data_IF_587260186170
#
_entry.id   IF_587260186170
#
_cell.length_a   1.000
_cell.length_b   1.000
_cell.length_c   1.000
_cell.angle_alpha   90.00
_cell.angle_beta   90.00
_cell.angle_gamma   90.00
#
_symmetry.space_group_name_H-M   'P 1'
#
loop_
_entity.id
_entity.type
_entity.pdbx_description
1 polymer ?
#
# COMPACT_ATOMS: atom_id res chain seq x y z
N UNK A 1 -8.76 12.81 30.87
CA UNK A 1 -8.51 11.21 30.18
C UNK A 1 -9.63 10.48 31.43
N UNK A 2 -9.76 11.00 32.30
CA UNK A 2 -10.84 10.72 33.34
C UNK A 2 -11.88 10.14 32.62
N UNK A 3 -12.46 11.34 31.95
CA UNK A 3 -14.16 11.19 31.35
C UNK A 3 -14.34 10.02 30.91
N UNK A 4 -13.57 9.72 29.86
CA UNK A 4 -13.68 8.29 28.41
C UNK A 4 -13.62 7.57 29.18
N UNK A 5 -13.22 7.22 30.09
CA UNK A 5 -12.78 5.69 30.89
C UNK A 5 -14.09 5.71 31.59
N UNK A 6 -14.43 6.31 32.58
CA UNK A 6 -16.01 6.97 33.38
C UNK A 6 -17.42 6.56 32.79
N UNK A 7 -17.25 7.15 31.26
CA UNK A 7 -18.46 7.24 30.54
C UNK A 7 -19.14 5.86 29.90
N UNK A 8 -20.20 5.67 30.33
CA UNK A 8 -20.85 4.33 30.29
C UNK A 8 -21.01 4.33 28.34
N UNK A 9 -20.68 3.22 27.93
CA UNK A 9 -20.94 3.19 26.20
C UNK A 9 -22.01 2.49 25.62
N UNK A 10 -22.91 3.46 24.86
CA UNK A 10 -23.80 2.67 24.20
C UNK A 10 -23.80 0.66 24.14
N UNK A 11 -22.81 0.88 23.27
CA UNK A 11 -22.62 -0.10 22.42
C UNK A 11 -22.70 -1.63 23.72
N UNK A 12 -21.40 -1.31 24.94
CA UNK A 12 -21.44 -2.20 25.52
C UNK A 12 -22.11 -2.17 26.43
N UNK A 13 -22.69 -1.12 26.70
CA UNK A 13 -23.73 -0.36 27.95
C UNK A 13 -23.15 -0.44 29.52
N UNK A 14 -21.52 -0.77 29.13
CA UNK A 14 -20.50 -0.13 30.55
C UNK A 14 -20.00 0.82 30.67
N UNK A 15 -19.35 1.08 31.44
CA UNK A 15 -18.08 1.91 31.64
C UNK A 15 -16.70 0.91 31.54
N UNK A 16 -15.65 1.77 30.10
CA UNK A 16 -14.44 1.10 30.17
C UNK A 16 -13.53 0.75 31.40
N UNK A 17 -13.57 1.67 32.31
CA UNK A 17 -13.03 0.90 33.60
C UNK A 17 -13.54 0.17 34.54
N UNK A 18 -14.47 -0.23 34.54
CA UNK A 18 -15.71 -1.41 34.90
C UNK A 18 -15.34 -2.71 34.17
N UNK A 19 -14.58 -2.62 32.94
CA UNK A 19 -14.25 -3.85 32.49
C UNK A 19 -13.47 -4.87 32.79
N UNK A 20 -14.07 -6.13 33.30
CA UNK A 20 -13.27 -7.33 33.79
C UNK A 20 -13.05 -8.51 32.77
N UNK A 21 -12.41 -9.34 33.48
CA UNK A 21 -11.92 -10.62 32.15
C UNK A 21 -12.95 -11.43 32.24
N UNK A 22 -14.08 -11.67 33.42
CA UNK A 22 -15.02 -11.83 33.35
C UNK A 22 -16.29 -11.19 32.65
N UNK A 23 -16.42 -9.77 32.59
CA UNK A 23 -17.44 -9.05 31.38
C UNK A 23 -16.77 -8.68 30.63
N UNK A 24 -15.94 -9.06 29.66
CA UNK A 24 -15.58 -8.63 28.38
C UNK A 24 -16.54 -9.54 27.64
N UNK A 25 -17.22 -8.16 27.01
CA UNK A 25 -18.54 -9.15 25.66
C UNK A 25 -18.07 -9.49 24.60
N UNK A 26 -18.96 -10.51 24.48
CA UNK A 26 -18.46 -11.21 22.99
C UNK A 26 -18.74 -10.55 21.98
N UNK A 27 -18.88 -9.18 22.18
CA UNK A 27 -19.29 -8.30 20.88
C UNK A 27 -17.94 -8.32 19.58
N UNK A 28 -16.61 -8.95 20.38
CA UNK A 28 -15.53 -9.36 19.38
C UNK A 28 -15.78 -10.31 19.00
N UNK A 29 -16.51 -11.58 19.51
CA UNK A 29 -16.44 -12.95 19.15
C UNK A 29 -17.72 -13.23 17.67
N UNK A 30 -18.46 -12.19 17.36
CA UNK A 30 -19.34 -12.45 16.55
C UNK A 30 -18.65 -11.94 14.95
N UNK A 31 -17.91 -11.60 15.05
CA UNK A 31 -16.93 -11.21 13.86
C UNK A 31 -16.50 -12.50 13.12
N UNK A 32 -17.34 -13.13 12.18
CA UNK A 32 -16.64 -14.14 11.04
C UNK A 32 -15.29 -13.83 10.68
N UNK A 33 -14.11 -14.31 11.37
CA UNK A 33 -12.84 -14.55 11.00
C UNK A 33 -12.24 -14.76 9.91
N UNK A 34 -13.62 -15.55 8.61
CA UNK A 34 -13.19 -15.96 7.51
C UNK A 34 -12.52 -14.55 6.51
N UNK A 35 -10.76 -14.84 6.51
CA UNK A 35 -10.48 -13.82 5.27
C UNK A 35 -11.19 -14.39 4.09
N UNK A 36 -11.74 -12.87 3.57
CA UNK A 36 -12.21 -13.04 2.26
C UNK A 36 -11.12 -13.26 1.40
N UNK A 37 -11.24 -14.18 0.20
CA UNK A 37 -10.41 -14.52 -0.58
C UNK A 37 -9.64 -13.70 -1.20
N UNK A 38 -8.61 -13.73 -1.89
CA UNK A 38 -7.41 -12.16 -1.94
C UNK A 38 -7.83 -11.96 -3.52
N UNK A 39 -7.92 -10.92 -3.68
CA UNK A 39 -8.76 -10.29 -4.53
C UNK A 39 -7.24 -10.56 -6.00
N UNK A 40 -5.86 -10.22 -5.49
CA UNK A 40 -5.22 -10.37 -6.69
C UNK A 40 -3.71 -11.42 -6.37
N UNK A 41 -3.47 -12.04 -7.29
CA UNK A 41 -2.69 -12.73 -7.03
C UNK A 41 -0.79 -13.12 -7.17
N UNK A 42 0.06 -13.83 -6.85
CA UNK A 42 1.35 -13.60 -7.15
C UNK A 42 1.86 -13.82 -8.39
N UNK A 43 2.88 -12.77 -8.65
CA UNK A 43 3.28 -12.33 -9.71
C UNK A 43 2.70 -11.09 -10.37
N UNK A 44 1.18 -10.55 -9.81
CA UNK A 44 0.69 -9.45 -10.42
C UNK A 44 1.58 -8.53 -10.04
N UNK A 45 1.52 -7.18 -10.75
CA UNK A 45 2.18 -6.12 -10.79
C UNK A 45 1.48 -4.80 -10.41
N UNK A 46 2.00 -4.26 -9.35
CA UNK A 46 0.71 -3.47 -8.67
C UNK A 46 1.77 -2.23 -8.17
N UNK A 47 0.85 -0.74 -7.75
CA UNK A 47 1.33 0.11 -7.53
C UNK A 47 0.75 0.10 -6.18
N UNK A 48 1.35 1.15 -5.21
CA UNK A 48 1.36 1.37 -3.74
C UNK A 48 0.22 2.62 -3.58
N UNK A 49 -0.13 2.79 -2.77
CA UNK A 49 -1.07 4.24 -1.96
C UNK A 49 0.08 5.05 -1.85
N UNK A 50 -0.15 6.43 -1.91
CA UNK A 50 0.34 7.71 -1.74
C UNK A 50 0.52 7.98 -0.68
N UNK A 51 1.61 8.23 0.20
CA UNK A 51 1.50 9.37 1.43
C UNK A 51 0.98 10.41 0.86
N UNK A 52 -0.55 11.14 1.46
CA UNK A 52 -1.00 11.56 1.38
C UNK A 52 -0.54 13.09 2.89
N UNK A 53 0.01 14.50 2.69
CA UNK A 53 0.23 15.21 3.56
C UNK A 53 -1.58 16.40 3.96
N UNK A 54 -1.70 16.57 4.69
CA UNK A 54 -3.10 17.75 4.77
C UNK A 54 -3.45 18.99 3.91
N UNK A 55 -2.32 19.19 3.33
CA UNK A 55 -2.18 19.94 2.05
C UNK A 55 -1.98 19.62 0.48
N UNK A 56 -2.30 17.99 0.68
CA UNK A 56 -2.45 16.99 -0.94
C UNK A 56 -3.18 18.01 -1.85
N UNK A 57 -3.17 18.27 -2.56
CA UNK A 57 -4.26 18.73 -3.79
C UNK A 57 -5.10 17.36 -4.12
N UNK A 58 -6.50 17.68 -3.81
CA UNK A 58 -7.30 16.40 -4.64
C UNK A 58 -7.17 16.29 -5.91
N UNK A 59 -6.27 16.63 -7.00
CA UNK A 59 -6.18 16.59 -8.39
C UNK A 59 -5.06 15.73 -8.74
N UNK A 60 -4.17 15.21 -7.68
CA UNK A 60 -3.27 14.43 -7.63
C UNK A 60 -3.11 13.55 -7.45
N UNK A 61 -2.45 12.17 -8.22
CA UNK A 61 -2.34 10.99 -8.34
C UNK A 61 -2.65 10.23 -7.00
N UNK A 62 -3.19 8.91 -6.86
CA UNK A 62 -3.30 9.12 -5.60
C UNK A 62 -2.65 7.20 -5.12
N UNK A 63 -1.73 6.80 -6.32
CA UNK A 63 -1.24 5.25 -6.74
C UNK A 63 0.36 6.14 -6.60
N UNK A 64 1.31 5.56 -6.14
CA UNK A 64 2.60 5.81 -6.75
C UNK A 64 3.45 5.40 -7.69
N UNK A 65 4.14 6.00 -8.51
CA UNK A 65 4.48 5.47 -9.89
C UNK A 65 5.32 4.23 -9.56
N UNK A 66 5.93 3.90 -8.70
CA UNK A 66 6.63 3.02 -8.52
C UNK A 66 6.14 1.59 -8.66
N UNK A 67 6.58 0.57 -9.43
CA UNK A 67 6.07 -0.76 -9.83
C UNK A 67 6.36 -1.73 -8.88
N UNK A 68 5.51 -2.28 -8.39
CA UNK A 68 6.07 -3.88 -7.45
C UNK A 68 5.36 -5.11 -8.02
N UNK A 69 5.73 -6.43 -7.80
CA UNK A 69 5.71 -7.43 -7.96
C UNK A 69 5.28 -8.43 -6.36
N UNK A 70 3.74 -8.69 -6.58
CA UNK A 70 3.17 -9.60 -5.68
C UNK A 70 4.28 -11.11 -5.26
N UNK A 71 5.04 -11.31 -4.07
CA UNK A 71 5.64 -12.32 -4.15
C UNK A 71 5.22 -13.57 -3.02
N UNK A 72 4.39 -12.82 -2.20
CA UNK A 72 3.34 -13.94 -1.38
C UNK A 72 2.15 -13.16 -1.15
N UNK A 73 1.19 -13.82 -0.69
CA UNK A 73 -0.19 -13.42 0.24
C UNK A 73 -0.21 -14.39 1.39
N UNK A 74 -0.46 -13.34 2.57
CA UNK A 74 -1.06 -14.07 3.92
C UNK A 74 -2.22 -14.11 3.95
N UNK A 75 -2.71 -14.64 4.48
CA UNK A 75 -4.37 -15.12 4.24
C UNK A 75 -4.91 -15.05 5.77
N UNK A 76 -4.06 -14.09 6.33
CA UNK A 76 -4.81 -13.65 7.51
C UNK A 76 -6.32 -13.03 7.44
N UNK A 77 -6.76 -12.24 8.65
CA UNK A 77 -7.82 -11.15 8.75
C UNK A 77 -7.49 -10.10 8.87
N UNK A 78 -7.66 -8.86 8.38
CA UNK A 78 -7.58 -9.09 6.87
C UNK A 78 -6.32 -9.45 5.93
N UNK A 79 -6.33 -10.01 4.87
CA UNK A 79 -5.35 -10.37 3.95
C UNK A 79 -4.28 -9.35 3.61
N UNK A 80 -3.16 -9.91 3.33
CA UNK A 80 -1.82 -9.15 3.47
C UNK A 80 -1.14 -9.31 2.31
N UNK A 81 -0.78 -8.91 1.49
CA UNK A 81 0.25 -8.70 0.08
C UNK A 81 1.49 -8.50 0.70
N UNK A 82 2.66 -9.83 -0.05
CA UNK A 82 4.16 -9.00 0.26
C UNK A 82 4.67 -8.77 -0.83
N UNK A 83 5.03 -7.69 -1.40
CA UNK A 83 5.82 -7.12 -2.36
C UNK A 83 7.22 -7.05 -2.22
N UNK A 84 8.05 -6.86 -3.79
CA UNK A 84 9.20 -6.89 -4.03
C UNK A 84 9.05 -5.61 -4.82
N UNK A 85 10.09 -5.25 -5.00
CA UNK A 85 10.54 -4.35 -6.12
C UNK A 85 10.92 -5.12 -7.56
N UNK A 86 10.57 -3.98 -8.71
CA UNK A 86 11.40 -4.63 -9.74
C UNK A 86 12.46 -4.72 -9.92
N UNK A 87 13.63 -4.97 -9.01
CA UNK A 87 15.13 -5.04 -8.69
C UNK A 87 14.99 -5.94 -7.93
N UNK A 88 14.26 -7.18 -7.54
CA UNK A 88 13.98 -8.57 -6.85
C UNK A 88 14.09 -7.98 -4.65
N UNK A 89 14.18 -7.09 -4.61
CA UNK A 89 14.56 -6.51 -3.75
C UNK A 89 13.36 -6.49 -2.60
N UNK A 90 12.84 -7.70 -1.82
CA UNK A 90 11.46 -7.65 -0.49
C UNK A 90 11.20 -6.38 -0.07
N UNK A 91 10.30 -5.92 -0.41
CA UNK A 91 10.02 -4.67 0.50
C UNK A 91 9.58 -4.94 1.85
N UNK A 92 10.02 -4.37 3.15
CA UNK A 92 9.94 -4.64 4.42
C UNK A 92 8.04 -4.38 4.67
N UNK A 93 7.69 -5.05 5.71
CA UNK A 93 6.12 -4.97 6.34
C UNK A 93 5.56 -5.64 4.60
N UNK A 94 4.08 -6.16 5.73
CA UNK A 94 2.43 -6.17 4.27
C UNK A 94 1.89 -5.39 3.98
N UNK A 95 0.90 -5.10 2.66
CA UNK A 95 0.12 -4.15 2.49
C UNK A 95 -1.13 -4.78 2.21
N UNK A 96 -1.97 -4.38 2.82
CA UNK A 96 -3.37 -4.78 2.59
C UNK A 96 -3.99 -3.95 1.30
N UNK A 97 -5.21 -5.06 0.62
CA UNK A 97 -5.94 -4.88 -0.55
C UNK A 97 -6.07 -3.28 -0.94
N UNK A 98 -6.59 -2.71 0.29
CA UNK A 98 -6.89 -1.06 -0.26
C UNK A 98 -5.36 -0.60 -0.78
N UNK A 99 -4.14 -0.90 -0.16
CA UNK A 99 -3.36 -0.46 0.13
C UNK A 99 -2.23 -0.32 -1.56
N UNK A 100 -3.06 -1.30 -2.38
CA UNK A 100 -2.42 -1.94 -3.53
C UNK A 100 -3.71 -1.85 -4.62
N UNK A 101 -2.69 -1.56 -5.98
CA UNK A 101 -3.80 -1.43 -6.96
C UNK A 101 -2.96 -2.31 -8.44
N UNK A 102 -2.99 -3.10 -9.21
CA UNK A 102 -2.83 -3.94 -10.12
C UNK A 102 -2.69 -2.51 -11.08
N UNK A 103 -1.19 -2.81 -11.90
CA UNK A 103 -1.52 -2.27 -12.90
C UNK A 103 -1.54 -2.73 -14.18
N UNK A 104 -1.99 -1.85 -15.52
CA UNK A 104 -2.41 -2.67 -16.98
C UNK A 104 -1.19 -2.39 -17.46
N UNK A 105 0.16 -1.49 -16.94
CA UNK A 105 1.19 -1.30 -17.71
C UNK A 105 2.31 -1.52 -17.09
N UNK A 106 2.62 -3.01 -17.07
CA UNK A 106 3.66 -3.56 -16.17
C UNK A 106 5.11 -3.16 -16.14
N UNK A 107 5.08 -2.41 -17.53
CA UNK A 107 6.61 -2.38 -18.45
C UNK A 107 7.01 -0.87 -18.24
N UNK A 108 5.83 -0.03 -18.37
CA UNK A 108 5.86 2.03 -18.17
C UNK A 108 6.48 2.70 -16.89
N UNK A 109 7.38 2.86 -17.46
CA UNK A 109 8.36 3.78 -16.25
C UNK A 109 8.00 5.12 -16.06
N UNK A 110 7.83 5.80 -15.52
CA UNK A 110 7.83 7.90 -15.60
C UNK A 110 9.19 8.53 -15.54
N UNK A 111 9.36 9.08 -16.59
CA UNK A 111 10.50 9.84 -16.28
C UNK A 111 10.33 11.08 -15.36
N UNK A 112 10.89 11.45 -14.22
CA UNK A 112 11.09 12.59 -13.80
C UNK A 112 11.54 13.69 -14.14
N UNK A 113 12.60 13.56 -14.57
CA UNK A 113 13.67 14.57 -15.25
C UNK A 113 14.87 13.64 -16.59
N UNK A 114 15.11 14.21 -17.24
CA UNK A 114 16.82 14.34 -18.34
C UNK A 114 17.40 14.70 -17.97
N UNK A 115 18.68 14.20 -17.60
CA UNK A 115 19.82 15.17 -16.82
C UNK A 115 21.27 14.98 -17.94
N UNK A 116 21.13 14.08 -18.73
CA UNK A 116 21.90 14.28 -19.57
C UNK A 116 21.22 13.53 -21.20
N UNK A 117 22.59 13.90 -22.45
CA UNK A 117 21.81 13.64 -23.58
C UNK A 117 22.94 13.53 -24.26
N UNK A 118 23.62 12.21 -24.77
CA UNK A 118 24.42 11.55 -25.37
C UNK A 118 23.88 11.06 -27.17
N UNK A 119 24.73 11.51 -28.19
CA UNK A 119 23.67 10.83 -29.10
C UNK A 119 22.50 10.91 -29.08
N UNK A 120 21.44 9.78 -29.42
CA UNK A 120 20.40 9.48 -29.46
C UNK A 120 19.94 8.38 -28.44
N UNK A 121 20.73 8.64 -26.93
CA UNK A 121 20.39 8.25 -25.31
C UNK A 121 20.64 8.82 -24.77
N UNK A 122 19.33 8.95 -23.65
CA UNK A 122 19.43 10.05 -22.33
C UNK A 122 19.77 9.43 -21.36
N UNK A 123 19.95 10.54 -20.55
CA UNK A 123 20.03 9.95 -19.06
C UNK A 123 19.10 10.35 -17.78
N UNK A 124 18.49 9.36 -17.88
CA UNK A 124 16.91 9.79 -16.93
C UNK A 124 16.98 9.72 -15.71
N UNK A 125 16.30 10.68 -14.62
CA UNK A 125 16.13 10.50 -13.56
C UNK A 125 14.17 9.97 -13.84
N UNK A 126 14.43 8.61 -12.92
CA UNK A 126 12.71 8.18 -13.21
C UNK A 126 11.85 8.63 -11.89
N UNK A 127 10.82 8.72 -11.78
CA UNK A 127 9.98 9.05 -11.10
C UNK A 127 9.35 8.22 -10.24
N UNK A 128 10.09 8.32 -8.97
CA UNK A 128 10.06 7.51 -7.81
C UNK A 128 11.23 6.58 -7.49
N UNK A 129 11.94 6.39 -8.83
CA UNK A 129 12.96 5.21 -8.60
C UNK A 129 14.28 6.22 -7.98
N UNK A 130 14.85 5.89 -6.94
CA UNK A 130 16.17 5.71 -6.42
C UNK A 130 17.61 5.85 -7.74
N UNK A 131 17.57 5.02 -8.39
CA UNK A 131 18.14 4.41 -9.77
C UNK A 131 18.19 5.06 -10.89
N UNK A 132 18.89 5.84 -11.66
CA UNK A 132 19.01 6.05 -12.87
C UNK A 132 19.81 5.47 -13.88
N UNK A 133 18.95 5.32 -14.95
CA UNK A 133 19.75 4.87 -16.19
C UNK A 133 19.63 5.62 -17.51
N UNK A 134 20.71 5.01 -18.24
CA UNK A 134 20.35 5.68 -19.72
C UNK A 134 19.13 4.77 -20.48
N UNK A 135 18.59 5.24 -21.57
CA UNK A 135 17.67 4.93 -22.24
C UNK A 135 17.71 5.29 -23.43
N UNK A 136 17.17 4.83 -24.57
CA UNK A 136 16.85 5.43 -26.30
C UNK A 136 15.91 6.27 -26.38
N UNK A 137 15.98 7.45 -27.27
CA UNK A 137 15.46 8.41 -27.47
C UNK A 137 14.60 7.72 -27.92
N UNK A 138 14.22 6.66 -29.04
CA UNK A 138 13.09 5.91 -29.52
C UNK A 138 11.83 4.89 -28.28
N UNK A 139 12.45 4.88 -27.10
CA UNK A 139 12.07 3.85 -26.13
C UNK A 139 11.01 5.11 -25.61
N UNK A 140 10.68 6.37 -25.68
CA UNK A 140 10.22 7.51 -25.17
C UNK A 140 8.63 7.36 -25.72
N UNK A 141 7.33 7.11 -25.26
CA UNK A 141 6.14 7.54 -25.71
C UNK A 141 5.78 8.85 -25.69
#
# INVERSE_FOLDING_TARGET
MHDYNHAKRRTIGMRPADVTSTTRLTVYDNRSKVAKPPRYSIGDVVRTSKYKSVFTKGYHANWSPELFKIVDIKKVTPVMYILQDMYNNRILGGFYEQEIQKTNHPDVYLIEKVLKKKGKKLYVKWLGHLKKSWIHEKDLR
#
